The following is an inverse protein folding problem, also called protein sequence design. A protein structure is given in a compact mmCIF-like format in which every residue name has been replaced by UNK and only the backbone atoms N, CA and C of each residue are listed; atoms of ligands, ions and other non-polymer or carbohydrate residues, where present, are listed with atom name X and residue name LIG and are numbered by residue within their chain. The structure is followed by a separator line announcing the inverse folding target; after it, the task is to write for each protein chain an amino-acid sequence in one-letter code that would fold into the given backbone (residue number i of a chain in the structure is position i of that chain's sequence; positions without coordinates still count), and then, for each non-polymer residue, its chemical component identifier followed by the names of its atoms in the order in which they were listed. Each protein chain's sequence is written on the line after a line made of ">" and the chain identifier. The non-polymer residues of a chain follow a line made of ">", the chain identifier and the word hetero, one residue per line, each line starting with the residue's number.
data_IF_014493988383
#
_entry.id   IF_014493988383
#
_cell.length_a   1.000
_cell.length_b   1.000
_cell.length_c   1.000
_cell.angle_alpha   90.00
_cell.angle_beta   90.00
_cell.angle_gamma   90.00
#
_symmetry.space_group_name_H-M   'P 1'
#
loop_
_entity.id
_entity.type
_entity.pdbx_description
1 polymer ?
#
# COMPACT_ATOMS: atom_id res chain seq x y z
N UNK A 1 -10.30 12.20 -23.46
CA UNK A 1 -8.93 12.71 -22.97
C UNK A 1 -7.81 11.50 -23.75
N UNK A 2 -8.74 10.99 -25.02
CA UNK A 2 -7.99 10.31 -25.40
C UNK A 2 -6.33 10.80 -26.60
N UNK A 3 -7.00 11.80 -27.28
CA UNK A 3 -5.67 12.57 -27.62
C UNK A 3 -4.38 12.84 -27.30
N UNK A 4 -4.39 13.50 -26.00
CA UNK A 4 -3.66 14.00 -25.47
C UNK A 4 -2.68 13.02 -24.80
N UNK A 5 -3.38 12.10 -24.20
CA UNK A 5 -2.50 10.81 -23.73
C UNK A 5 -2.06 10.10 -24.87
N UNK A 6 -2.52 9.97 -25.92
CA UNK A 6 -2.18 9.32 -27.32
C UNK A 6 -0.92 9.78 -27.44
N UNK A 7 -1.01 11.40 -27.73
CA UNK A 7 0.48 12.15 -28.39
C UNK A 7 1.38 11.68 -27.02
N UNK A 8 1.13 11.72 -25.82
CA UNK A 8 1.99 11.55 -24.90
C UNK A 8 2.75 9.78 -24.92
N UNK A 9 1.92 9.33 -25.12
CA UNK A 9 2.06 7.36 -25.45
C UNK A 9 3.29 7.38 -27.12
N UNK A 10 2.92 8.06 -27.61
CA UNK A 10 3.61 7.92 -29.03
C UNK A 10 5.25 8.92 -28.75
N UNK A 11 5.24 9.79 -27.80
CA UNK A 11 6.04 10.58 -27.36
C UNK A 11 7.38 10.19 -26.95
N UNK A 12 6.75 8.86 -26.02
CA UNK A 12 7.60 7.99 -25.22
C UNK A 12 7.88 7.10 -25.92
N UNK A 13 7.29 5.98 -26.37
CA UNK A 13 7.12 4.94 -27.32
C UNK A 13 6.17 4.72 -28.35
N UNK A 14 5.89 4.66 -29.06
CA UNK A 14 4.41 4.25 -29.90
C UNK A 14 4.57 2.93 -30.38
N UNK A 15 5.46 2.11 -30.00
CA UNK A 15 5.44 0.57 -30.66
C UNK A 15 5.00 -0.09 -29.23
N UNK A 16 5.21 0.22 -27.84
CA UNK A 16 5.34 -0.75 -26.93
C UNK A 16 3.95 -0.11 -25.87
N UNK A 17 3.38 1.32 -26.02
CA UNK A 17 2.72 1.77 -25.15
C UNK A 17 1.46 2.16 -25.85
N UNK A 18 0.60 1.41 -25.13
CA UNK A 18 -0.73 1.74 -25.92
C UNK A 18 -2.01 2.56 -25.16
N UNK A 19 -2.82 3.31 -25.79
CA UNK A 19 -4.07 3.87 -24.69
C UNK A 19 -4.89 2.86 -24.99
N UNK A 20 -5.73 2.72 -24.14
CA UNK A 20 -6.79 2.15 -23.73
C UNK A 20 -7.90 3.52 -22.92
N UNK A 21 -9.13 3.42 -23.42
CA UNK A 21 -10.19 4.45 -22.91
C UNK A 21 -11.52 3.21 -22.47
N UNK A 22 -11.98 3.62 -21.34
CA UNK A 22 -13.70 3.17 -21.61
C UNK A 22 -14.62 4.24 -21.34
N UNK A 23 -15.50 4.27 -21.96
CA UNK A 23 -16.51 5.14 -21.74
C UNK A 23 -17.20 5.73 -20.53
N UNK A 24 -16.63 5.62 -19.76
CA UNK A 24 -17.06 5.84 -18.13
C UNK A 24 -16.50 5.86 -16.85
N UNK A 25 -15.59 7.39 -16.09
CA UNK A 25 -14.96 7.08 -15.47
C UNK A 25 -15.03 6.31 -14.13
N UNK A 26 -14.28 5.25 -14.13
CA UNK A 26 -14.43 4.05 -13.14
C UNK A 26 -13.13 3.11 -13.25
N UNK A 27 -12.09 3.45 -12.11
CA UNK A 27 -11.12 2.91 -12.08
C UNK A 27 -11.28 1.00 -12.35
N UNK A 28 -11.89 0.87 -11.26
CA UNK A 28 -11.97 -0.84 -11.91
C UNK A 28 -12.80 -1.42 -13.20
N UNK A 29 -13.15 -0.91 -13.97
CA UNK A 29 -13.54 -1.62 -15.42
C UNK A 29 -12.60 -0.44 -16.04
N UNK A 30 -11.53 0.45 -15.90
CA UNK A 30 -11.10 0.42 -16.68
C UNK A 30 -9.31 -0.50 -16.62
N UNK A 31 -9.04 -0.61 -15.54
CA UNK A 31 -8.71 -2.14 -14.63
C UNK A 31 -8.78 -3.32 -15.90
N UNK A 32 -10.13 -3.25 -15.67
CA UNK A 32 -10.80 -4.81 -16.07
C UNK A 32 -10.61 -4.70 -17.86
N UNK A 33 -10.69 -3.55 -18.12
CA UNK A 33 -10.61 -3.24 -19.78
C UNK A 33 -8.81 -3.89 -20.05
N UNK A 34 -7.90 -2.99 -19.25
CA UNK A 34 -6.69 -3.38 -19.45
C UNK A 34 -6.20 -5.04 -19.19
N UNK A 35 -6.84 -5.44 -18.07
CA UNK A 35 -6.63 -6.82 -18.34
C UNK A 35 -6.59 -7.49 -19.21
N UNK A 36 -8.33 -7.70 -20.05
CA UNK A 36 -8.47 -8.19 -21.05
C UNK A 36 -7.33 -8.05 -21.94
N UNK A 37 -6.50 -6.97 -22.27
CA UNK A 37 -6.02 -6.75 -23.83
C UNK A 37 -4.25 -7.17 -23.03
N UNK A 38 -3.58 -7.46 -22.10
CA UNK A 38 -2.76 -8.49 -21.80
C UNK A 38 -2.35 -9.42 -22.44
N UNK A 39 -1.53 -9.62 -22.80
CA UNK A 39 -0.95 -11.01 -23.82
C UNK A 39 -0.27 -12.05 -22.57
N UNK A 40 0.81 -11.06 -22.14
CA UNK A 40 1.69 -11.85 -20.82
C UNK A 40 1.26 -12.47 -19.77
N UNK A 41 2.00 -13.20 -19.33
CA UNK A 41 1.56 -14.15 -18.03
C UNK A 41 1.77 -13.67 -16.68
N UNK A 42 2.51 -12.27 -16.31
CA UNK A 42 2.56 -11.74 -15.49
C UNK A 42 1.47 -10.31 -15.77
N UNK A 43 1.30 -9.53 -15.20
CA UNK A 43 0.37 -8.54 -15.12
C UNK A 43 1.13 -7.56 -13.89
N UNK A 44 1.57 -6.56 -13.52
CA UNK A 44 2.10 -5.45 -13.44
C UNK A 44 1.10 -4.01 -13.09
N UNK A 45 0.56 -4.30 -11.85
CA UNK A 45 -0.64 -2.49 -11.65
C UNK A 45 0.52 -1.38 -11.53
N UNK A 46 0.63 -0.02 -11.73
CA UNK A 46 1.21 0.99 -11.63
C UNK A 46 0.02 2.13 -11.45
N UNK A 47 0.42 2.73 -10.16
CA UNK A 47 -0.57 4.27 -10.12
C UNK A 47 0.35 5.42 -10.90
N UNK A 48 0.12 6.52 -11.49
CA UNK A 48 0.76 7.59 -12.20
C UNK A 48 1.74 8.51 -11.36
N UNK A 49 2.02 7.85 -9.58
CA UNK A 49 2.09 8.35 -9.11
C UNK A 49 3.72 7.92 -8.83
N UNK A 50 3.64 6.41 -9.24
CA UNK A 50 4.85 5.24 -9.00
C UNK A 50 5.75 5.41 -9.75
N UNK A 51 7.05 5.92 -9.03
CA UNK A 51 8.37 5.81 -9.31
C UNK A 51 9.13 4.79 -9.51
N UNK A 52 9.61 3.95 -10.65
CA UNK A 52 10.22 2.26 -9.82
C UNK A 52 11.72 2.78 -10.22
N UNK A 53 12.52 1.77 -9.65
CA UNK A 53 13.69 1.50 -9.76
C UNK A 53 13.96 0.57 -11.13
N UNK A 54 15.07 1.21 -11.60
CA UNK A 54 15.62 0.30 -12.76
C UNK A 54 15.51 -1.67 -12.22
N UNK A 55 15.85 -1.60 -11.19
CA UNK A 55 16.28 -3.38 -10.73
C UNK A 55 14.16 -3.36 -10.50
N UNK A 56 13.49 -3.03 -10.16
CA UNK A 56 12.35 -3.32 -9.52
C UNK A 56 11.79 -4.61 -10.10
N UNK A 57 11.68 -4.48 -11.83
CA UNK A 57 11.05 -5.82 -12.34
C UNK A 57 11.51 -7.26 -12.10
N UNK A 58 12.79 -7.57 -12.09
CA UNK A 58 13.33 -8.18 -12.02
C UNK A 58 13.41 -8.75 -10.52
N UNK A 59 13.15 -8.11 -9.90
CA UNK A 59 13.11 -8.75 -8.52
C UNK A 59 11.76 -9.02 -7.74
N UNK A 60 10.77 -8.50 -8.40
CA UNK A 60 9.16 -8.63 -8.29
C UNK A 60 9.34 -10.19 -9.16
N UNK A 61 9.96 -9.96 -10.32
CA UNK A 61 9.50 -11.53 -11.21
C UNK A 61 9.88 -12.52 -10.68
N UNK A 62 11.24 -12.59 -10.04
CA UNK A 62 11.69 -13.67 -9.18
C UNK A 62 10.71 -14.11 -8.38
N UNK A 63 9.86 -13.66 -7.28
CA UNK A 63 8.93 -14.09 -6.63
C UNK A 63 8.26 -15.24 -7.27
N UNK A 64 7.49 -15.09 -8.77
CA UNK A 64 7.56 -16.10 -8.91
C UNK A 64 7.20 -16.93 -9.67
N UNK A 65 8.83 -17.28 -9.44
CA UNK A 65 9.34 -18.96 -9.71
C UNK A 65 8.48 -19.46 -8.73
N UNK A 66 8.09 -19.35 -7.76
CA UNK A 66 7.09 -20.79 -6.66
C UNK A 66 5.77 -20.44 -7.54
N UNK A 67 4.77 -21.15 -8.62
CA UNK A 67 3.86 -21.30 -9.07
C UNK A 67 2.39 -21.31 -7.79
N UNK A 68 2.80 -20.98 -6.47
CA UNK A 68 1.87 -20.72 -5.79
C UNK A 68 1.86 -19.03 -5.44
N UNK A 69 2.55 -18.17 -5.92
CA UNK A 69 3.01 -17.06 -5.93
C UNK A 69 1.94 -16.38 -6.60
N UNK A 70 0.58 -16.06 -6.40
CA UNK A 70 -0.43 -15.18 -7.14
C UNK A 70 -0.09 -14.08 -7.45
N UNK A 71 0.56 -13.06 -6.32
CA UNK A 71 0.51 -11.72 -6.16
C UNK A 71 1.36 -11.14 -5.56
N UNK A 72 2.62 -10.51 -5.98
CA UNK A 72 3.70 -9.53 -5.46
C UNK A 72 3.89 -8.15 -4.90
N UNK A 73 3.70 -7.43 -4.39
CA UNK A 73 4.21 -6.23 -3.95
C UNK A 73 5.47 -5.96 -3.19
N UNK A 74 5.69 -4.75 -3.27
CA UNK A 74 6.96 -3.95 -2.75
C UNK A 74 6.77 -3.56 -1.31
N UNK A 75 7.91 -3.12 -0.83
CA UNK A 75 8.24 -1.82 0.01
C UNK A 75 8.06 -0.59 -1.03
N UNK A 76 7.95 0.70 -0.06
CA UNK A 76 7.51 2.14 -0.57
C UNK A 76 8.49 3.24 -0.23
N UNK A 77 8.89 4.37 -0.70
CA UNK A 77 9.07 5.45 -0.12
C UNK A 77 8.66 6.58 -0.22
N UNK A 78 8.33 7.81 0.19
CA UNK A 78 7.49 8.78 -0.21
C UNK A 78 8.92 9.49 -0.62
N UNK A 79 8.40 9.90 -2.00
CA UNK A 79 9.33 11.11 -2.70
C UNK A 79 8.71 12.13 -2.54
N UNK A 80 9.39 13.22 -2.36
CA UNK A 80 9.25 14.67 -1.82
C UNK A 80 8.87 14.87 -3.48
N UNK A 81 7.83 15.99 -3.22
CA UNK A 81 7.03 16.98 -4.43
C UNK A 81 7.76 18.12 -4.21
N UNK A 82 8.77 19.06 -3.34
CA UNK A 82 9.36 20.02 -3.53
C UNK A 82 10.93 20.11 -3.71
N UNK A 83 11.45 20.92 -2.83
CA UNK A 83 13.31 20.47 -2.24
C UNK A 83 12.98 19.72 -1.09
N UNK A 84 11.96 19.75 -0.13
CA UNK A 84 11.96 19.12 0.91
C UNK A 84 10.58 18.64 1.17
N UNK A 85 10.54 17.60 2.43
CA UNK A 85 9.39 17.23 2.51
C UNK A 85 8.64 18.38 3.34
N UNK A 86 7.05 18.64 3.13
CA UNK A 86 6.18 19.14 3.49
C UNK A 86 6.30 18.24 5.23
N UNK A 87 5.32 18.47 6.58
CA UNK A 87 4.92 17.81 7.36
C UNK A 87 3.75 16.64 7.52
N UNK A 88 2.81 16.99 5.89
CA UNK A 88 1.99 15.95 5.75
C UNK A 88 2.74 14.67 4.82
N UNK A 89 3.64 15.54 4.36
CA UNK A 89 4.70 14.06 3.65
C UNK A 89 5.64 13.25 4.29
N UNK A 90 6.03 14.46 5.36
CA UNK A 90 6.82 13.11 6.53
C UNK A 90 5.96 12.64 7.18
N UNK A 91 4.64 13.01 7.74
CA UNK A 91 3.45 12.02 8.41
C UNK A 91 3.08 11.13 7.65
N UNK A 92 3.12 10.75 5.97
CA UNK A 92 3.09 9.70 5.24
C UNK A 92 3.93 9.17 5.02
N UNK A 93 5.19 9.79 4.96
CA UNK A 93 6.36 8.36 5.22
C UNK A 93 6.64 7.66 6.53
N UNK A 94 6.79 8.46 7.91
CA UNK A 94 6.24 7.92 9.12
C UNK A 94 5.09 6.65 8.91
N UNK A 95 4.32 6.83 8.20
CA UNK A 95 2.73 5.87 8.01
C UNK A 95 3.29 4.85 7.15
N UNK A 96 4.01 5.07 5.98
CA UNK A 96 4.24 4.02 5.14
C UNK A 96 5.81 3.28 5.65
N UNK A 97 6.48 4.04 6.64
CA UNK A 97 7.89 2.91 7.16
C UNK A 97 7.13 2.17 8.43
N UNK A 98 6.51 2.64 8.74
CA UNK A 98 5.62 1.69 9.85
C UNK A 98 4.93 0.32 9.19
N UNK A 99 4.21 0.76 8.12
CA UNK A 99 3.39 -0.34 7.28
C UNK A 99 4.39 -1.00 6.50
N UNK A 100 5.52 -0.93 5.81
CA UNK A 100 6.94 -1.38 5.69
C UNK A 100 7.21 -2.67 6.93
N UNK A 101 7.32 -1.86 7.65
CA UNK A 101 7.50 -3.38 8.77
C UNK A 101 6.78 -3.79 8.65
N UNK A 102 5.10 -3.69 9.18
CA UNK A 102 3.97 -4.49 9.22
C UNK A 102 4.03 -5.81 8.18
N UNK A 103 3.89 -5.58 6.87
CA UNK A 103 3.94 -6.20 5.64
C UNK A 103 5.41 -6.65 5.74
N UNK A 104 6.54 -6.52 6.15
CA UNK A 104 7.56 -7.65 5.86
C UNK A 104 7.43 -8.55 7.08
N UNK A 105 6.60 -7.89 8.17
CA UNK A 105 6.76 -8.58 9.09
C UNK A 105 5.79 -10.05 8.83
N UNK A 106 4.84 -9.54 8.45
CA UNK A 106 3.23 -10.72 8.02
C UNK A 106 3.52 -11.76 7.22
N UNK A 107 4.29 -11.07 5.93
CA UNK A 107 4.53 -12.25 4.72
C UNK A 107 5.82 -13.12 5.17
N UNK A 108 6.73 -12.97 6.18
CA UNK A 108 7.51 -13.58 6.34
C UNK A 108 7.27 -14.77 7.69
N UNK A 109 6.22 -13.85 8.78
CA UNK A 109 5.82 -14.73 9.45
C UNK A 109 4.65 -15.96 9.22
N UNK A 110 3.75 -15.63 7.97
CA UNK A 110 2.70 -16.44 7.70
C UNK A 110 2.26 -16.12 6.37
N UNK A 111 3.16 -15.91 5.69
CA UNK A 111 2.98 -15.18 4.07
C UNK A 111 1.86 -14.52 3.41
N UNK A 112 1.34 -14.27 4.49
CA UNK A 112 -0.25 -13.38 4.31
C UNK A 112 0.16 -11.89 4.43
N UNK A 113 -0.91 -10.92 4.13
CA UNK A 113 -1.15 -9.27 4.22
C UNK A 113 -1.91 -8.99 4.07
N UNK A 114 -2.53 -8.05 4.92
CA UNK A 114 -4.14 -7.40 4.78
C UNK A 114 -4.12 -6.66 3.57
N UNK A 115 -3.15 -6.06 2.81
CA UNK A 115 -3.14 -5.18 1.72
C UNK A 115 -1.86 -5.54 0.94
N UNK A 116 -2.23 -6.00 -0.49
CA UNK A 116 -0.82 -5.60 -1.68
C UNK A 116 -1.05 -4.17 -2.10
N UNK A 117 -0.34 -3.34 -1.91
CA UNK A 117 -0.61 -1.93 -2.35
C UNK A 117 -0.75 -2.01 -4.10
N UNK A 118 -1.98 -0.72 -4.14
CA UNK A 118 -2.45 -0.48 -5.58
C UNK A 118 -1.52 0.75 -6.22
N UNK A 119 -0.01 1.15 -5.23
CA UNK A 119 0.71 1.64 -6.09
C UNK A 119 1.69 0.92 -7.02
N UNK A 120 2.09 0.18 -6.57
CA UNK A 120 2.66 -1.02 -7.54
C UNK A 120 2.54 -2.66 -7.07
N UNK A 121 2.02 -3.67 -8.05
CA UNK A 121 1.41 -4.62 -7.66
C UNK A 121 1.70 -5.71 -8.48
N UNK A 122 2.10 -7.02 -8.71
CA UNK A 122 2.31 -7.82 -9.89
C UNK A 122 1.18 -8.79 -9.49
N UNK A 123 0.78 -9.44 -10.21
CA UNK A 123 -0.25 -10.58 -10.38
C UNK A 123 0.01 -11.15 -11.61
N UNK A 124 -0.35 -13.13 -11.43
CA UNK A 124 -0.12 -13.80 -12.77
C UNK A 124 -1.70 -13.47 -13.49
N UNK A 125 -1.26 -13.44 -14.48
CA UNK A 125 -1.99 -13.23 -15.47
C UNK A 125 -3.48 -14.12 -15.53
N UNK A 126 -3.39 -14.82 -15.54
CA UNK A 126 -4.12 -16.62 -15.31
C UNK A 126 -5.56 -15.83 -14.03
N UNK A 127 -5.05 -15.47 -12.98
CA UNK A 127 -5.72 -15.42 -11.97
C UNK A 127 -7.00 -13.80 -12.56
N UNK A 128 -6.21 -13.17 -13.15
CA UNK A 128 -6.94 -11.81 -12.96
C UNK A 128 -7.73 -12.05 -14.33
N UNK A 129 -7.92 -12.91 -15.49
CA UNK A 129 -8.31 -13.04 -16.45
C UNK A 129 -9.25 -13.91 -16.20
N UNK A 130 -9.60 -14.43 -15.12
CA UNK A 130 -10.89 -15.40 -14.90
C UNK A 130 -12.06 -14.41 -15.22
N UNK A 131 -13.29 -14.86 -15.33
CA UNK A 131 -14.39 -14.67 -15.67
C UNK A 131 -14.83 -14.22 -14.22
N UNK A 132 -14.93 -14.90 -13.35
CA UNK A 132 -15.59 -14.90 -12.03
C UNK A 132 -14.81 -13.83 -11.36
N UNK A 133 -13.52 -13.79 -11.54
CA UNK A 133 -12.43 -12.57 -11.16
C UNK A 133 -12.91 -10.96 -11.36
N UNK A 134 -12.73 -10.59 -13.29
CA UNK A 134 -13.43 -9.72 -13.67
C UNK A 134 -15.14 -9.60 -13.44
N UNK A 135 -15.87 -10.74 -13.53
CA UNK A 135 -17.41 -10.11 -12.64
C UNK A 135 -17.45 -9.24 -11.34
N UNK A 136 -16.71 -10.18 -9.91
CA UNK A 136 -16.23 -10.28 -8.94
C UNK A 136 -15.38 -8.74 -8.77
N UNK A 137 -14.79 -8.13 -9.34
CA UNK A 137 -14.03 -6.97 -8.82
C UNK A 137 -14.88 -5.51 -9.34
N UNK A 138 -15.52 -5.92 -10.54
CA UNK A 138 -16.16 -4.47 -11.10
C UNK A 138 -17.68 -4.97 -10.34
N UNK A 139 -18.34 -5.65 -9.61
CA UNK A 139 -19.85 -6.06 -8.96
C UNK A 139 -19.61 -6.18 -7.65
N UNK A 140 -18.38 -5.58 -6.82
CA UNK A 140 -17.68 -5.69 -5.35
C UNK A 140 -18.55 -4.62 -4.95
N UNK A 141 -19.55 -5.00 -3.74
CA UNK A 141 -20.45 -4.25 -3.05
C UNK A 141 -20.48 -4.15 -1.58
N UNK A 142 -20.44 -3.73 -0.86
CA UNK A 142 -20.54 -3.60 0.40
C UNK A 142 -21.89 -3.35 1.29
N UNK A 143 -22.18 -4.50 1.94
CA UNK A 143 -23.72 -4.83 2.51
C UNK A 143 -24.32 -4.83 1.14
N UNK A 144 -23.99 -5.42 0.25
CA UNK A 144 -24.82 -5.48 -1.11
C UNK A 144 -25.27 -4.42 -1.91
N UNK A 145 -25.26 -3.24 -1.21
CA UNK A 145 -25.93 -1.70 -1.65
C UNK A 145 -24.78 -0.86 -2.26
N UNK A 146 -23.94 -0.49 -1.60
CA UNK A 146 -23.02 0.24 -1.94
C UNK A 146 -21.65 -0.18 -2.89
N UNK A 147 -22.07 0.01 -3.94
CA UNK A 147 -21.12 -0.50 -5.02
C UNK A 147 -19.47 -0.02 -4.91
N UNK A 148 -18.21 -0.38 -4.44
CA UNK A 148 -16.83 0.14 -4.18
C UNK A 148 -16.19 -0.15 -5.42
N UNK A 149 -16.18 1.42 -5.97
CA UNK A 149 -15.20 1.94 -7.08
C UNK A 149 -13.71 2.25 -6.31
N UNK A 150 -13.13 2.21 -5.24
CA UNK A 150 -11.97 2.22 -5.08
C UNK A 150 -12.02 1.03 -3.92
N UNK A 151 -10.27 0.97 -3.72
CA UNK A 151 -10.08 -0.45 -2.78
C UNK A 151 -9.98 -1.56 -3.55
N UNK A 152 -9.82 -1.10 -4.78
CA UNK A 152 -8.78 -2.61 -6.00
C UNK A 152 -8.10 -3.06 -5.24
N UNK A 153 -6.81 -2.54 -4.94
CA UNK A 153 -5.99 -3.45 -4.29
C UNK A 153 -6.47 -4.23 -2.97
N UNK A 154 -7.16 -3.59 -2.28
CA UNK A 154 -7.83 -4.62 -1.13
C UNK A 154 -9.20 -5.89 -1.75
N UNK A 155 -9.77 -5.56 -2.81
CA UNK A 155 -10.28 -6.45 -3.32
C UNK A 155 -9.40 -7.81 -3.64
N UNK A 156 -8.41 -7.51 -4.79
CA UNK A 156 -7.24 -8.17 -5.06
C UNK A 156 -7.05 -8.94 -4.22
N UNK A 157 -6.17 -8.67 -2.89
CA UNK A 157 -5.69 -9.14 -1.98
C UNK A 157 -6.51 -10.09 -1.67
N UNK A 158 -7.78 -9.71 -1.16
CA UNK A 158 -8.65 -10.62 -0.74
C UNK A 158 -8.96 -12.21 -1.56
N UNK A 159 -8.59 -11.49 -3.07
CA UNK A 159 -9.19 -12.82 -3.58
C UNK A 159 -8.16 -13.70 -4.08
N UNK A 160 -6.74 -13.17 -3.42
CA UNK A 160 -5.77 -14.52 -3.15
C UNK A 160 -5.93 -14.99 -2.52
N UNK A 161 -6.28 -14.64 -1.32
CA UNK A 161 -6.53 -15.71 -0.29
C UNK A 161 -7.38 -16.29 -0.19
N UNK A 162 -8.75 -15.90 -0.67
CA UNK A 162 -9.96 -16.56 -0.72
C UNK A 162 -9.77 -17.75 -1.58
N UNK A 163 -8.58 -17.51 -2.72
CA UNK A 163 -8.95 -18.95 -4.08
C UNK A 163 -7.45 -19.32 -3.85
N UNK A 164 -6.88 -19.56 -2.52
CA UNK A 164 -5.53 -20.33 -2.19
C UNK A 164 -4.39 -19.89 -2.32
N UNK A 165 -4.11 -18.60 -3.09
CA UNK A 165 -3.27 -18.53 -3.97
C UNK A 165 -2.15 -17.41 -2.76
N UNK A 166 -0.89 -17.47 -2.95
CA UNK A 166 0.06 -17.00 -1.48
C UNK A 166 0.30 -15.89 -2.15
N UNK A 167 0.81 -14.84 -1.44
CA UNK A 167 1.18 -13.51 -1.61
C UNK A 167 2.18 -13.15 -1.14
N UNK A 168 3.14 -12.55 -1.43
CA UNK A 168 4.99 -11.58 -1.18
C UNK A 168 5.00 -10.53 -1.17
N UNK A 169 5.71 -9.68 -0.50
CA UNK A 169 6.75 -8.50 -0.47
C UNK A 169 7.87 -8.76 -0.54
N UNK A 170 8.26 -8.16 -1.78
CA UNK A 170 9.46 -7.80 -2.09
C UNK A 170 9.95 -6.69 -1.22
N UNK A 171 10.78 -6.60 0.01
CA UNK A 171 11.15 -5.86 1.03
C UNK A 171 12.89 -5.63 1.04
N UNK A 172 13.09 -5.39 -0.40
CA UNK A 172 14.71 -5.06 -0.68
C UNK A 172 14.89 -3.72 -1.28
N UNK A 173 16.22 -2.96 -1.20
CA UNK A 173 15.79 -1.61 -1.52
C UNK A 173 15.93 -1.63 -3.68
N UNK A 174 16.71 -3.21 -3.88
CA UNK A 174 15.98 -2.98 -5.60
C UNK A 174 15.21 -3.31 -5.79
N UNK A 175 13.84 -3.54 -4.99
CA UNK A 175 12.64 -3.29 -5.66
C UNK A 175 11.51 -1.98 -4.37
N UNK A 176 12.39 -1.30 -3.78
CA UNK A 176 11.88 -0.30 -3.05
C UNK A 176 11.51 0.71 -4.33
N UNK A 177 9.49 0.78 -4.43
CA UNK A 177 9.35 1.47 -4.95
C UNK A 177 9.08 3.34 -4.21
N UNK A 178 9.31 4.28 -4.98
CA UNK A 178 9.12 5.64 -4.64
C UNK A 178 7.77 5.93 -5.28
N UNK A 179 6.86 6.75 -4.70
CA UNK A 179 5.50 7.73 -4.96
C UNK A 179 5.58 8.74 -3.96
N UNK A 180 4.69 9.84 -4.85
CA UNK A 180 4.29 11.09 -3.87
C UNK A 180 3.53 11.13 -3.10
N UNK A 181 3.24 11.90 -2.13
CA UNK A 181 2.12 11.97 -1.29
C UNK A 181 1.33 14.03 -1.60
N UNK A 182 0.00 13.99 -1.09
CA UNK A 182 -0.04 14.83 -1.18
C UNK A 182 0.28 15.95 -0.26
N UNK A 183 1.37 16.74 -0.62
CA UNK A 183 1.83 18.13 0.29
C UNK A 183 1.21 18.50 1.30
N UNK A 184 -0.13 19.18 1.67
CA UNK A 184 -0.92 19.69 2.00
C UNK A 184 -2.27 19.13 2.70
N UNK A 185 -2.93 19.56 3.54
CA UNK A 185 -4.07 19.34 4.34
C UNK A 185 -5.08 18.20 3.63
N UNK A 186 -5.19 17.77 1.69
CA UNK A 186 -5.93 16.99 1.26
C UNK A 186 -5.40 15.57 1.34
N UNK A 187 -4.29 15.24 2.15
CA UNK A 187 -3.64 14.42 2.43
C UNK A 187 -5.03 13.97 3.09
N UNK A 188 -5.19 14.40 4.37
CA UNK A 188 -6.44 13.90 4.92
C UNK A 188 -7.42 13.40 4.75
N UNK A 189 -8.05 13.69 3.77
CA UNK A 189 -9.41 12.96 2.73
C UNK A 189 -8.68 11.95 2.14
N UNK A 190 -7.50 11.77 1.64
CA UNK A 190 -6.60 10.37 1.61
C UNK A 190 -6.87 9.41 2.22
N UNK A 191 -6.20 9.93 3.41
CA UNK A 191 -6.01 8.98 4.65
C UNK A 191 -7.14 8.58 4.70
N UNK A 192 -8.60 9.38 5.09
CA UNK A 192 -10.04 9.12 5.38
C UNK A 192 -10.38 7.79 4.42
N UNK A 193 -10.14 7.96 3.14
CA UNK A 193 -10.80 7.29 1.96
C UNK A 193 -9.70 5.61 2.35
N UNK A 194 -9.13 5.92 2.62
CA UNK A 194 -7.94 4.65 2.58
C UNK A 194 -8.68 3.99 3.80
N UNK A 195 -8.68 4.58 4.94
CA UNK A 195 -9.12 3.76 6.75
C UNK A 195 -10.88 3.69 6.34
N UNK A 196 -11.49 4.29 5.24
CA UNK A 196 -13.11 3.48 4.91
C UNK A 196 -12.73 1.91 4.13
N UNK A 197 -11.47 2.07 3.40
CA UNK A 197 -11.46 0.87 2.52
C UNK A 197 -10.66 -0.19 3.32
N UNK A 198 -10.15 -0.15 4.36
CA UNK A 198 -9.54 -0.53 5.38
C UNK A 198 -10.78 -1.42 6.13
N UNK A 199 -11.00 -0.37 6.89
CA UNK A 199 -12.55 -1.08 7.54
C UNK A 199 -13.51 -2.15 6.44
N UNK A 200 -13.92 -1.43 5.74
CA UNK A 200 -14.50 -2.88 5.03
C UNK A 200 -13.81 -3.80 4.57
N UNK A 201 -12.76 -3.68 3.94
CA UNK A 201 -12.00 -5.05 3.71
C UNK A 201 -11.65 -5.67 4.60
N UNK A 202 -11.01 -5.26 5.86
CA UNK A 202 -10.51 -5.75 7.13
C UNK A 202 -12.00 -6.87 8.06
N UNK A 203 -13.19 -6.24 8.24
CA UNK A 203 -14.45 -6.81 8.45
C UNK A 203 -15.23 -7.73 7.91
N UNK A 204 -14.77 -7.55 6.50
CA UNK A 204 -15.15 -8.39 5.28
C UNK A 204 -14.38 -9.75 5.29
N UNK A 205 -12.64 -9.89 5.81
CA UNK A 205 -11.41 -10.68 5.83
C UNK A 205 -12.16 -11.55 7.04
N UNK A 206 -12.01 -10.30 8.07
CA UNK A 206 -12.49 -11.54 9.67
C UNK A 206 -13.68 -12.60 10.14
N UNK A 207 -14.92 -11.59 9.59
CA UNK A 207 -15.85 -12.26 10.10
C UNK A 207 -16.77 -12.29 8.58
N UNK A 208 -16.90 -12.09 7.72
CA UNK A 208 -17.61 -12.67 6.60
C UNK A 208 -17.08 -13.72 5.39
N UNK A 209 -15.98 -13.54 5.21
CA UNK A 209 -15.44 -14.57 4.32
C UNK A 209 -13.97 -15.61 5.15
N UNK A 210 -13.90 -15.05 6.31
CA UNK A 210 -13.31 -15.79 7.36
C UNK A 210 -11.93 -17.00 6.73
N UNK A 211 -11.60 -16.58 5.59
CA UNK A 211 -10.25 -17.43 4.82
C UNK A 211 -9.04 -17.01 5.83
N UNK A 212 -9.03 -15.97 6.22
CA UNK A 212 -7.68 -15.22 6.72
C UNK A 212 -7.68 -15.74 7.87
N UNK A 213 -8.53 -16.39 8.62
CA UNK A 213 -8.19 -17.13 10.48
C UNK A 213 -7.09 -18.66 9.94
N UNK A 214 -7.56 -18.93 9.15
CA UNK A 214 -6.87 -20.38 8.37
C UNK A 214 -5.79 -20.28 7.48
N UNK A 215 -5.48 -19.46 6.74
CA UNK A 215 -4.86 -19.09 5.95
C UNK A 215 -3.30 -18.62 6.62
N UNK A 216 -3.97 -17.48 6.88
CA UNK A 216 -2.77 -16.30 7.95
C UNK A 216 -3.31 -16.06 9.27
N UNK A 217 -3.19 -16.62 10.11
CA UNK A 217 -3.70 -16.43 11.33
C UNK A 217 -2.96 -14.96 12.43
N UNK A 218 -1.37 -15.11 11.66
CA UNK A 218 -0.80 -13.72 12.13
C UNK A 218 -1.70 -12.58 11.60
N UNK A 219 -1.71 -12.47 10.28
CA UNK A 219 -2.65 -11.65 9.82
C UNK A 219 -3.93 -10.95 10.49
N UNK A 220 -4.59 -12.39 10.59
CA UNK A 220 -6.02 -11.90 11.12
C UNK A 220 -5.68 -11.22 12.37
N UNK A 221 -5.08 -11.62 13.14
CA UNK A 221 -4.47 -11.26 14.55
C UNK A 221 -4.41 -9.58 14.31
N UNK A 222 -3.11 -9.28 13.76
CA UNK A 222 -3.02 -7.83 13.47
C UNK A 222 -4.31 -6.89 12.61
N UNK A 223 -5.03 -7.71 12.25
CA UNK A 223 -6.16 -7.19 11.89
C UNK A 223 -7.12 -6.78 13.28
N UNK A 224 -7.50 -7.44 13.78
CA UNK A 224 -8.18 -7.60 15.27
C UNK A 224 -7.39 -6.59 15.79
N UNK A 225 -6.13 -6.36 15.84
CA UNK A 225 -5.37 -5.12 17.17
C UNK A 225 -5.64 -3.91 16.24
N UNK A 226 -5.89 -4.01 15.05
CA UNK A 226 -6.23 -2.45 14.48
C UNK A 226 -7.40 -2.42 14.11
N UNK A 227 -8.12 -3.48 14.38
CA UNK A 227 -9.82 -2.61 14.65
C UNK A 227 -10.23 -2.17 16.38
N UNK A 228 -9.26 -2.49 17.32
CA UNK A 228 -9.72 -2.04 18.80
C UNK A 228 -8.80 -1.01 18.83
N UNK A 229 -7.54 -0.58 18.20
CA UNK A 229 -6.37 0.19 18.46
C UNK A 229 -6.58 1.58 18.89
N UNK A 230 -7.95 2.12 17.64
CA UNK A 230 -8.14 3.73 17.89
C UNK A 230 -8.66 3.91 19.42
N UNK A 231 -9.64 2.44 19.92
CA UNK A 231 -10.39 2.86 20.89
C UNK A 231 -9.29 2.65 22.23
N UNK A 232 -8.35 2.31 22.39
CA UNK A 232 -7.16 1.94 23.18
C UNK A 232 -6.29 2.89 23.89
N UNK A 233 -6.19 3.34 22.19
CA UNK A 233 -5.47 5.01 22.27
C UNK A 233 -5.88 6.12 22.57
N UNK A 234 -7.46 6.10 22.31
CA UNK A 234 -8.30 7.43 23.31
C UNK A 234 -8.62 7.07 24.75
N UNK A 235 -8.37 5.56 25.36
CA UNK A 235 -8.53 5.41 26.43
C UNK A 235 -7.33 6.06 27.42
N UNK A 236 -6.36 6.03 26.72
CA UNK A 236 -4.54 6.34 27.28
C UNK A 236 -4.98 7.59 28.24
N UNK A 237 -4.98 8.81 27.73
CA UNK A 237 -5.75 9.53 28.05
C UNK A 237 -6.95 10.11 29.13
N UNK A 238 -7.84 8.98 28.92
CA UNK A 238 -8.55 9.17 30.12
C UNK A 238 -8.06 8.29 31.45
N UNK A 239 -7.05 7.34 31.04
CA UNK A 239 -6.66 6.63 32.27
C UNK A 239 -5.52 7.44 32.92
N UNK A 240 -4.65 8.28 32.08
CA UNK A 240 -3.77 9.16 32.56
C UNK A 240 -4.06 10.39 33.40
N UNK A 241 -5.56 10.79 33.14
CA UNK A 241 -6.22 12.03 33.35
C UNK A 241 -6.82 10.90 35.02
N UNK A 242 -7.51 9.91 35.30
CA UNK A 242 -7.72 9.24 36.95
C UNK A 242 -6.86 8.94 37.52
N UNK A 243 -5.61 8.72 37.02
CA UNK A 243 -4.41 8.93 38.06
C UNK A 243 -4.15 10.44 38.52
N UNK A 244 -4.37 10.75 37.40
CA UNK A 244 -3.96 12.25 37.82
C UNK A 244 -4.37 12.54 38.95
N UNK A 245 -5.88 12.93 38.88
CA UNK A 245 -6.90 13.01 39.74
C UNK A 245 -6.67 12.60 41.38
N UNK A 246 -6.52 10.98 40.85
CA UNK A 246 -6.16 9.69 42.39
C UNK A 246 -4.87 11.01 43.33
N UNK A 247 -3.86 11.02 42.36
CA UNK A 247 -2.85 11.63 43.01
C UNK A 247 -3.11 13.04 43.50
N UNK A 248 -4.25 13.20 43.20
CA UNK A 248 -4.85 14.98 44.44
C UNK A 248 -5.58 14.83 45.40
N UNK A 249 -5.43 13.01 45.72
CA UNK A 249 -6.33 12.55 46.90
C UNK A 249 -5.10 12.24 48.21
N UNK A 250 -5.11 12.25 49.55
CA UNK A 250 -4.85 11.93 50.52
C UNK A 250 -4.40 10.28 50.13
N UNK A 251 -3.45 9.93 50.67
CA UNK A 251 -3.14 8.25 50.04
C UNK A 251 -3.99 7.59 51.25
N UNK A 252 -3.91 7.62 52.32
CA UNK A 252 -5.27 6.94 53.47
C UNK A 252 -6.96 7.14 53.35
N UNK A 253 -7.14 7.80 52.40
CA UNK A 253 -8.37 8.10 51.24
C UNK A 253 -8.02 7.44 50.50
N UNK A 254 -7.30 6.74 50.03
CA UNK A 254 -6.68 5.61 48.70
C UNK A 254 -6.21 6.23 47.42
N UNK A 255 -5.78 7.63 47.86
CA UNK A 255 -5.06 8.07 46.84
C UNK A 255 -3.76 7.74 46.30
N UNK A 256 -3.18 8.38 45.20
CA UNK A 256 -1.49 8.11 45.08
C UNK A 256 -0.28 8.57 45.10
N UNK A 257 0.66 8.17 45.97
CA UNK A 257 1.97 9.12 46.21
C UNK A 257 2.33 9.74 45.68
N UNK A 258 2.48 9.35 44.49
CA UNK A 258 3.12 10.18 43.54
C UNK A 258 2.69 11.60 42.57
N UNK A 259 3.34 12.47 42.71
CA UNK A 259 2.73 13.93 42.20
C UNK A 259 2.30 13.56 40.92
N UNK A 260 0.96 14.49 40.77
CA UNK A 260 0.36 14.82 39.47
C UNK A 260 1.52 15.17 38.18
N UNK A 261 2.24 15.88 38.16
CA UNK A 261 3.64 16.23 37.49
C UNK A 261 4.23 14.98 36.98
N UNK A 262 5.02 14.05 38.07
CA UNK A 262 5.08 12.87 37.51
C UNK A 262 4.51 11.67 36.54
N UNK A 263 3.10 12.11 36.79
CA UNK A 263 2.97 10.59 35.90
C UNK A 263 2.13 11.35 34.70
N UNK A 264 2.51 13.26 34.66
CA UNK A 264 2.04 13.80 32.86
C UNK A 264 3.40 13.21 32.35
N UNK A 265 4.71 13.48 33.39
CA UNK A 265 5.72 13.51 32.69
C UNK A 265 6.39 12.22 31.62
N UNK A 266 6.06 11.15 33.03
CA UNK A 266 6.03 9.71 32.26
C UNK A 266 5.15 9.36 31.36
N UNK A 267 3.88 9.86 31.20
CA UNK A 267 3.46 9.69 30.18
C UNK A 267 3.61 10.16 28.74
N UNK A 268 4.23 11.45 28.69
CA UNK A 268 4.84 12.31 27.79
C UNK A 268 6.13 11.72 27.46
N UNK A 269 6.80 11.18 28.23
CA UNK A 269 8.49 10.50 28.00
C UNK A 269 8.14 9.12 27.32
N UNK A 270 6.99 8.31 27.69
CA UNK A 270 6.79 6.73 26.99
C UNK A 270 6.13 6.77 26.06
N UNK A 271 5.25 7.82 25.69
CA UNK A 271 4.89 8.57 24.56
C UNK A 271 5.89 8.54 23.45
N UNK A 272 6.74 9.47 24.01
CA UNK A 272 7.89 9.90 22.55
C UNK A 272 8.38 8.90 22.38
N UNK A 273 9.00 8.37 23.64
CA UNK A 273 10.16 6.91 23.26
C UNK A 273 9.50 5.86 22.49
N UNK A 274 8.43 5.39 23.22
CA UNK A 274 7.96 4.21 22.11
C UNK A 274 7.07 4.44 20.68
N UNK A 275 6.89 6.23 20.44
CA UNK A 275 6.34 5.96 19.28
C UNK A 275 7.35 6.39 18.26
N UNK A 276 9.19 7.05 18.81
CA UNK A 276 9.79 7.24 17.75
C UNK A 276 10.51 5.97 17.51
N UNK A 277 10.89 4.85 18.58
CA UNK A 277 11.49 3.64 18.50
C UNK A 277 10.76 2.90 16.99
N UNK A 278 9.09 3.72 16.89
CA UNK A 278 8.33 2.41 15.91
C UNK A 278 9.04 3.18 14.33
N UNK A 279 9.60 4.59 14.73
CA UNK A 279 10.01 5.38 13.75
C UNK A 279 11.39 4.99 13.10
N UNK A 280 12.41 4.49 14.36
CA UNK A 280 13.75 3.91 13.92
C UNK A 280 14.05 3.82 12.70
N UNK A 281 13.42 2.86 11.69
CA UNK A 281 13.95 2.78 10.22
C UNK A 281 13.44 3.94 9.25
N UNK A 282 12.82 4.87 9.64
CA UNK A 282 12.71 5.88 9.25
C UNK A 282 13.73 6.98 9.48
N UNK A 283 14.16 7.04 10.78
CA UNK A 283 15.08 7.97 11.05
C UNK A 283 16.43 7.55 10.91
N UNK A 284 16.46 6.52 11.08
CA UNK A 284 18.13 6.07 10.13
C UNK A 284 18.30 6.76 9.05
N UNK A 285 17.87 6.41 7.92
CA UNK A 285 17.47 7.54 6.65
C UNK A 285 17.09 8.92 6.58
N UNK A 286 16.87 9.45 7.59
CA UNK A 286 16.25 10.60 7.61
C UNK A 286 15.76 11.60 8.72
N UNK A 287 16.90 11.45 9.90
CA UNK A 287 17.35 11.54 11.44
C UNK A 287 16.70 13.42 11.52
N UNK A 288 16.69 13.79 10.43
CA UNK A 288 16.32 15.31 10.69
C UNK A 288 14.44 15.81 10.76
N UNK A 289 13.96 14.19 10.17
CA UNK A 289 12.40 14.15 10.18
C UNK A 289 12.07 14.12 11.88
N UNK A 290 12.98 14.08 12.85
CA UNK A 290 12.38 13.59 14.27
C UNK A 290 11.67 15.03 14.75
N UNK A 291 11.84 15.82 14.23
CA UNK A 291 11.47 17.16 14.41
C UNK A 291 9.86 16.78 14.87
N UNK A 292 9.16 16.15 13.04
CA UNK A 292 7.92 16.22 12.89
C UNK A 292 7.63 15.18 14.16
N UNK A 293 7.71 14.61 14.93
CA UNK A 293 7.73 13.09 15.79
C UNK A 293 6.24 13.71 16.77
N UNK A 294 6.49 14.94 17.21
CA UNK A 294 5.35 15.52 18.09
C UNK A 294 4.12 15.80 17.41
N UNK A 295 4.27 16.07 16.04
CA UNK A 295 3.16 15.80 15.04
C UNK A 295 2.94 14.48 14.88
N UNK A 296 3.55 14.07 14.58
CA UNK A 296 2.84 12.54 14.49
C UNK A 296 2.10 11.96 15.41
N UNK A 297 2.73 12.00 16.53
CA UNK A 297 1.68 11.93 18.51
C UNK A 297 0.64 12.56 17.89
N UNK A 298 0.66 13.87 17.67
CA UNK A 298 -1.17 14.59 17.83
C UNK A 298 -1.79 14.02 16.72
N UNK A 299 -1.39 13.56 15.70
CA UNK A 299 -1.84 13.09 14.43
C UNK A 299 -2.65 11.62 14.21
N UNK A 300 -1.80 10.98 15.15
CA UNK A 300 -2.29 9.17 15.91
C UNK A 300 -3.36 9.79 16.61
N UNK A 301 -3.66 10.79 17.79
CA UNK A 301 -4.82 10.97 18.10
C UNK A 301 -5.86 10.93 17.24
N UNK A 302 -5.53 12.05 16.48
CA UNK A 302 -6.05 12.55 15.19
C UNK A 302 -6.89 11.51 14.50
N UNK A 303 -6.27 10.70 14.16
CA UNK A 303 -6.10 10.23 13.31
C UNK A 303 -7.06 8.55 13.73
N UNK A 304 -7.28 8.10 15.08
CA UNK A 304 -7.75 7.39 15.69
C UNK A 304 -9.34 7.90 15.66
N UNK A 305 -9.65 8.93 16.31
CA UNK A 305 -10.55 9.80 15.95
C UNK A 305 -11.10 9.78 14.68
N UNK A 306 -10.74 10.34 13.63
CA UNK A 306 -10.95 10.00 12.50
C UNK A 306 -11.44 8.85 11.76
N UNK A 307 -10.61 7.32 12.56
CA UNK A 307 -10.85 5.50 12.45
C UNK A 307 -12.61 5.70 12.76
N UNK A 308 -12.30 5.86 14.25
CA UNK A 308 -14.18 5.92 14.63
C UNK A 308 -14.95 6.68 13.20
N UNK A 309 -15.16 8.05 13.08
CA UNK A 309 -15.44 8.64 12.36
C UNK A 309 -15.61 7.28 10.87
N UNK A 310 -14.17 7.18 10.37
CA UNK A 310 -14.60 6.34 9.26
C UNK A 310 -15.47 5.23 9.53
N UNK A 311 -15.31 4.29 10.13
CA UNK A 311 -16.69 3.47 10.93
C UNK A 311 -18.00 3.51 10.80
N UNK A 312 -18.29 4.85 10.97
CA UNK A 312 -19.48 5.45 11.10
C UNK A 312 -19.90 5.39 9.57
N UNK A 313 -19.06 6.02 8.76
CA UNK A 313 -19.79 6.10 7.26
C UNK A 313 -19.14 5.19 5.79
N UNK A 314 -19.21 4.02 6.27
CA UNK A 314 -18.72 3.15 5.64
C UNK A 314 -19.32 3.26 4.25
N UNK A 315 -20.41 3.56 4.12
CA UNK A 315 -21.93 4.10 3.18
C UNK A 315 -21.14 4.91 1.91
N UNK A 316 -19.82 5.86 2.67
CA UNK A 316 -19.53 6.30 1.90
C UNK A 316 -18.41 5.63 1.00
N UNK A 317 -18.74 5.39 -0.49
CA UNK A 317 -18.30 4.58 -1.36
C UNK A 317 -17.32 5.43 -2.61
N UNK A 318 -17.54 6.79 -2.71
CA UNK A 318 -17.04 7.83 -3.68
C UNK A 318 -15.54 8.29 -3.75
N UNK A 319 -15.21 8.52 -4.52
CA UNK A 319 -13.77 8.59 -4.57
C UNK A 319 -14.04 10.46 -4.40
N UNK A 320 -13.48 10.82 -3.06
CA UNK A 320 -13.87 11.90 -2.83
C UNK A 320 -13.09 12.81 -2.47
N UNK A 321 -12.10 13.04 -3.55
CA UNK A 321 -10.99 13.39 -3.99
C UNK A 321 -10.71 13.91 -5.91
N UNK A 322 -11.65 13.79 -6.31
CA UNK A 322 -11.84 13.70 -7.79
C UNK A 322 -13.61 14.21 -8.24
N UNK A 323 -13.70 15.51 -8.58
CA UNK A 323 -15.37 16.02 -8.85
C UNK A 323 -15.01 15.43 -10.55
N UNK A 324 -16.59 15.02 -10.65
CA UNK A 324 -16.80 14.83 -11.90
C UNK A 324 -16.70 13.06 -12.30
N UNK A 325 -16.50 12.22 -11.31
CA UNK A 325 -16.83 10.84 -11.29
C UNK A 325 -17.81 10.04 -11.33
N UNK A 326 -18.92 10.28 -12.05
CA UNK A 326 -20.29 9.70 -11.95
C UNK A 326 -20.55 8.76 -11.48
N UNK A 327 -22.13 8.36 -10.95
CA UNK A 327 -21.99 7.19 -9.93
C UNK A 327 -21.12 6.08 -10.38
N UNK A 328 -20.76 5.32 -9.60
CA UNK A 328 -19.82 4.19 -10.01
C UNK A 328 -21.22 2.68 -10.46
N UNK A 329 -21.85 2.80 -9.91
CA UNK A 329 -23.23 2.12 -10.66
C UNK A 329 -23.79 2.11 -11.58
N UNK A 330 -23.94 3.61 -11.83
CA UNK A 330 -24.40 3.82 -13.36
C UNK A 330 -23.39 3.73 -14.24
N UNK A 331 -21.71 4.22 -14.01
CA UNK A 331 -21.37 3.51 -15.29
C UNK A 331 -20.67 1.83 -15.34
N UNK A 332 -21.44 0.97 -14.28
CA UNK A 332 -21.03 -0.54 -14.47
C UNK A 332 -22.12 -0.71 -15.09
N UNK A 333 -23.46 -0.67 -14.93
CA UNK A 333 -24.42 -0.98 -15.42
C UNK A 333 -24.88 -0.54 -16.79
N UNK A 334 -24.36 0.96 -17.32
CA UNK A 334 -24.31 1.14 -18.97
C UNK A 334 -23.11 0.48 -19.58
N UNK A 335 -21.94 -0.03 -19.28
CA UNK A 335 -20.73 -1.16 -19.46
C UNK A 335 -21.55 -2.20 -19.69
N UNK A 336 -22.09 -3.15 -18.96
CA UNK A 336 -23.03 -4.26 -18.90
C UNK A 336 -24.26 -3.94 -20.01
N UNK A 337 -25.11 -3.17 -20.26
CA UNK A 337 -25.88 -2.80 -21.09
C UNK A 337 -24.96 -2.56 -22.46
N UNK A 338 -23.85 -2.63 -22.88
CA UNK A 338 -23.42 -2.30 -23.84
C UNK A 338 -23.45 -0.88 -24.54
N UNK A 339 -23.62 -0.21 -23.60
CA UNK A 339 -24.40 1.24 -24.10
C UNK A 339 -23.16 2.03 -24.73
N UNK A 340 -22.95 2.63 -25.82
CA UNK A 340 -21.95 3.79 -26.42
C UNK A 340 -22.61 5.37 -25.11
N UNK A 341 -21.54 5.86 -24.95
CA UNK A 341 -21.41 6.70 -24.09
C UNK A 341 -22.16 8.19 -24.55
N UNK A 342 -23.15 8.26 -24.32
CA UNK A 342 -24.08 9.20 -23.98
C UNK A 342 -23.76 10.37 -23.37
N UNK A 343 -23.04 11.58 -23.24
CA UNK A 343 -23.15 12.74 -22.28
C UNK A 343 -22.18 12.74 -21.14
N UNK A 344 -21.09 12.08 -21.25
CA UNK A 344 -20.60 12.20 -20.16
C UNK A 344 -19.46 13.33 -20.77
N UNK A 345 -19.39 14.53 -20.03
CA UNK A 345 -18.00 15.63 -20.15
C UNK A 345 -17.78 15.52 -18.95
N UNK A 346 -16.33 15.35 -18.95
CA UNK A 346 -15.58 15.40 -17.48
C UNK A 346 -15.05 16.89 -17.22
N UNK A 347 -15.49 17.43 -16.59
CA UNK A 347 -14.37 18.79 -16.15
C UNK A 347 -14.04 18.41 -15.14
N UNK A 348 -12.50 18.88 -15.91
CA UNK A 348 -11.14 19.05 -16.01
C UNK A 348 -10.96 19.35 -14.12
N UNK A 349 -10.63 18.75 -13.40
CA UNK A 349 -10.04 19.34 -12.06
C UNK A 349 -8.86 20.54 -12.21
N UNK A 350 -9.02 21.47 -11.25
CA UNK A 350 -7.71 22.20 -11.30
C UNK A 350 -6.45 21.33 -10.48
N UNK A 351 -5.39 20.75 -11.90
CA UNK A 351 -4.68 20.02 -11.19
C UNK A 351 -3.57 21.40 -10.80
N UNK A 352 -2.81 21.39 -9.71
CA UNK A 352 -1.38 21.87 -9.74
C UNK A 352 -0.43 21.87 -10.25
N UNK A 353 -0.35 22.81 -11.42
CA UNK A 353 0.82 22.33 -12.35
C UNK A 353 2.20 21.93 -11.48
N UNK A 354 2.33 20.78 -12.03
CA UNK A 354 3.91 20.48 -11.72
C UNK A 354 4.77 20.76 -12.44
N UNK A 355 5.42 21.81 -12.17
CA UNK A 355 6.74 22.33 -12.88
C UNK A 355 7.11 20.51 -14.09
N UNK A 356 6.81 21.13 -15.38
CA UNK A 356 7.72 20.16 -16.60
C UNK A 356 9.11 20.68 -15.93
N UNK A 357 9.79 19.66 -15.10
CA UNK A 357 11.12 19.51 -15.01
C UNK A 357 11.82 18.89 -16.44
N UNK A 358 12.10 19.38 -17.55
CA UNK A 358 12.79 18.91 -18.64
C UNK A 358 13.74 18.33 -18.18
N UNK A 359 13.41 16.68 -18.36
CA UNK A 359 14.17 15.68 -18.74
C UNK A 359 15.96 16.21 -19.05
N UNK A 360 16.77 16.11 -19.64
CA UNK A 360 18.14 16.40 -20.34
C UNK A 360 17.40 15.51 -21.29
N UNK A 361 17.46 15.63 -22.36
CA UNK A 361 16.74 14.99 -23.82
C UNK A 361 18.52 14.87 -24.12
N UNK A 362 18.76 14.03 -23.51
CA UNK A 362 20.07 13.02 -24.09
C UNK A 362 19.30 12.28 -25.09
N UNK A 363 19.86 12.43 -26.29
CA UNK A 363 19.49 11.60 -27.51
C UNK A 363 19.81 10.06 -26.90
N UNK A 364 18.91 8.95 -27.04
CA UNK A 364 19.29 7.89 -27.47
C UNK A 364 20.36 7.31 -28.57
N UNK A 365 21.49 6.99 -28.15
CA UNK A 365 22.17 6.78 -29.08
C UNK A 365 22.44 5.37 -29.52
N UNK A 366 22.14 4.51 -30.68
CA UNK A 366 21.97 2.83 -30.65
C UNK A 366 23.68 2.61 -30.92
N UNK A 367 24.57 3.37 -30.32
CA UNK A 367 25.97 3.13 -30.41
C UNK A 367 26.83 2.88 -29.02
N UNK A 368 26.47 1.86 -28.17
CA UNK A 368 26.94 1.27 -27.08
C UNK A 368 26.90 0.29 -26.41
N UNK A 369 27.23 -1.34 -27.62
CA UNK A 369 27.55 -1.95 -27.06
C UNK A 369 28.76 -2.59 -27.10
N UNK A 370 29.74 -2.15 -25.88
CA UNK A 370 30.67 -2.67 -25.29
C UNK A 370 31.01 -1.87 -24.31
N UNK A 371 31.26 -2.76 -23.42
CA UNK A 371 32.05 -3.73 -22.87
C UNK A 371 31.93 -4.30 -21.61
N UNK A 372 31.08 -5.51 -21.43
CA UNK A 372 30.89 -5.67 -19.92
C UNK A 372 32.37 -6.12 -19.50
N UNK A 373 32.58 -5.39 -18.38
CA UNK A 373 33.47 -5.66 -17.18
C UNK A 373 33.14 -7.05 -16.80
N UNK A 374 33.57 -8.18 -16.56
CA UNK A 374 33.69 -9.33 -16.33
C UNK A 374 33.24 -8.95 -14.67
N UNK A 375 32.56 -9.67 -14.26
CA UNK A 375 32.42 -9.43 -12.10
C UNK A 375 33.64 -9.91 -11.55
N UNK A 376 33.92 -8.82 -10.20
CA UNK A 376 34.59 -9.00 -9.38
C UNK A 376 35.17 -10.45 -9.25
N UNK A 377 36.82 -10.60 -9.00
CA UNK A 377 36.79 -11.90 -8.42
C UNK A 377 36.21 -12.77 -7.35
N UNK A 378 35.96 -11.89 -6.70
CA UNK A 378 35.24 -12.57 -5.28
C UNK A 378 34.19 -13.21 -6.02
N UNK A 379 33.24 -13.12 -6.81
CA UNK A 379 32.13 -13.52 -6.66
C UNK A 379 31.92 -14.99 -8.08
N UNK A 380 33.38 -15.01 -8.97
CA UNK A 380 33.58 -16.00 -9.59
C UNK A 380 34.44 -17.07 -8.43
N UNK A 381 35.02 -16.87 -7.18
CA UNK A 381 35.32 -17.69 -6.59
C UNK A 381 34.26 -18.87 -5.74
N UNK A 382 32.98 -17.68 -5.66
CA UNK A 382 31.95 -18.57 -5.28
C UNK A 382 31.14 -19.03 -5.67
N UNK A 383 31.32 -19.18 -6.92
CA UNK A 383 30.48 -19.85 -8.31
C UNK A 383 31.53 -21.40 -8.17
N UNK A 384 32.86 -21.19 -8.21
CA UNK A 384 33.67 -22.19 -7.88
C UNK A 384 33.47 -23.24 -6.88
N UNK A 385 32.93 -22.69 -5.71
CA UNK A 385 32.33 -23.45 -4.78
C UNK A 385 31.07 -24.65 -5.08
N UNK A 386 30.22 -23.98 -5.60
CA UNK A 386 29.15 -24.77 -6.16
C UNK A 386 28.70 -25.58 -6.94
N UNK A 387 29.93 -25.43 -7.65
CA UNK A 387 30.49 -26.61 -8.91
C UNK A 387 31.30 -27.76 -8.69
N UNK A 388 31.31 -28.33 -7.62
CA UNK A 388 31.97 -29.42 -7.18
C UNK A 388 31.22 -31.00 -7.50
N UNK A 389 31.50 -31.77 -7.97
CA UNK A 389 30.75 -33.15 -7.52
C UNK A 389 30.01 -33.18 -6.53
N UNK A 390 28.88 -33.95 -6.28
CA UNK A 390 28.62 -34.89 -4.88
C UNK A 390 29.96 -35.68 -4.25
N UNK A 391 30.80 -35.67 -3.09
CA UNK A 391 31.37 -36.46 -2.59
C UNK A 391 30.71 -37.50 -2.41
N UNK A 392 30.63 -38.63 -3.06
CA UNK A 392 29.84 -40.30 -2.43
C UNK A 392 30.03 -40.53 -0.66
N UNK A 393 29.45 -39.77 -0.14
CA UNK A 393 29.12 -40.31 1.13
C UNK A 393 28.62 -41.70 1.22
N UNK A 394 29.58 -42.82 1.28
CA UNK A 394 29.55 -44.06 1.45
C UNK A 394 28.36 -44.11 3.00
N UNK A 395 27.47 -45.18 2.82
CA UNK A 395 26.43 -45.58 3.89
C UNK A 395 27.42 -46.61 4.35
N UNK A 396 27.09 -45.95 6.02
CA UNK A 396 27.86 -46.72 6.92
C UNK A 396 26.93 -46.76 7.84
N UNK A 397 26.39 -48.00 8.22
CA UNK A 397 25.06 -48.22 9.32
C UNK A 397 26.04 -48.66 10.59
N UNK A 398 26.19 -48.20 11.90
CA UNK A 398 26.77 -48.64 12.74
C UNK A 398 25.46 -48.26 14.67
N UNK A 399 24.34 -48.99 14.36
CA UNK A 399 23.90 -49.60 15.80
C UNK A 399 23.50 -48.39 16.54
#
# INVERSE_FOLDING_TARGET
>A
MLGPLQDLANAVDPERIRVLTVPFANKRLQMSHGIKNVTTDIIVFADDDAIWPPTLLPYVLACFEDQKVGGVGTSQRVQPVGKRMTVWEVLAAFRLSIRNIEISSSTHIDGGLPCLSGRTAAYRTVILKDPEFLHGFTHDYWLGKYQLNSGDDKFLTRWMVSHGWSTYVQCCKEAELLSTMKPNWRFLKQVLRWTRNTWRSDLRSLFMERYIWTSHPYVAYTMVDKLFNPFTLLAGPFFVGYVVYKTTIPVDQGGYHLPWWNVIVSYFVWLFATRTAKLLPHLWDRPQDVIHVPAFILFGYYFSIMKIYALLTLHETGWGTRAGIGDARAATAAADAGQPAAGYTEKLPDTPSYPQNQYPSQPYSPQQQQQYAAPPQQYQQQQAYYQQPPVEMQTGYAR
#
